data_IF_431984171005
#
_entry.id   IF_431984171005
#
_cell.length_a   1.000
_cell.length_b   1.000
_cell.length_c   1.000
_cell.angle_alpha   90.00
_cell.angle_beta   90.00
_cell.angle_gamma   90.00
#
_symmetry.space_group_name_H-M   'P 1'
#
loop_
_entity.id
_entity.type
_entity.pdbx_description
1 polymer ?
#
# COMPACT_ATOMS: atom_id res chain seq x y z
N UNK A 1 3.89 11.49 10.37
CA UNK A 1 3.99 13.04 10.35
C UNK A 1 3.13 13.18 9.58
N UNK A 2 2.02 12.99 8.88
CA UNK A 2 0.66 12.99 8.21
C UNK A 2 -0.15 13.29 9.36
N UNK A 3 -0.26 12.66 10.48
CA UNK A 3 -1.00 12.94 11.88
C UNK A 3 -0.57 13.95 12.83
N UNK A 4 0.57 13.94 12.85
CA UNK A 4 1.48 14.95 13.58
C UNK A 4 1.11 16.78 12.78
N UNK A 5 0.75 17.03 11.78
CA UNK A 5 0.55 18.15 10.87
C UNK A 5 -1.02 18.25 10.36
N UNK A 6 -2.09 17.30 11.11
CA UNK A 6 -3.32 17.18 10.91
C UNK A 6 -4.19 16.91 9.52
N UNK A 7 -3.38 15.96 8.61
CA UNK A 7 -3.69 15.38 7.36
C UNK A 7 -3.89 14.36 7.25
N UNK A 8 -4.41 13.85 8.98
CA UNK A 8 -4.93 12.25 8.77
C UNK A 8 -4.13 11.54 8.76
N UNK A 9 -4.76 10.42 8.50
CA UNK A 9 -3.51 8.89 8.79
C UNK A 9 -3.47 8.73 7.01
N UNK A 10 -2.10 8.58 6.67
CA UNK A 10 -1.64 8.07 5.68
C UNK A 10 -1.70 6.41 5.56
N UNK A 11 -2.05 6.10 4.18
CA UNK A 11 -2.29 4.60 4.01
C UNK A 11 -1.92 4.59 2.36
N UNK A 12 -1.25 3.57 2.00
CA UNK A 12 -0.28 3.53 0.63
C UNK A 12 -1.77 3.48 -0.20
N UNK A 13 -2.87 3.05 -0.36
CA UNK A 13 -3.94 2.20 -1.27
C UNK A 13 -4.72 3.68 -0.95
N UNK A 14 -4.86 4.50 -0.40
CA UNK A 14 -5.88 6.04 -0.16
C UNK A 14 -4.65 6.48 -0.83
N UNK A 15 -3.62 6.83 -0.99
CA UNK A 15 -2.65 7.52 -1.27
C UNK A 15 -2.50 7.42 -2.99
N UNK A 16 -3.07 5.70 -3.55
CA UNK A 16 -3.16 5.49 -4.75
C UNK A 16 -4.13 6.09 -5.66
N UNK A 17 -5.40 5.81 -5.01
CA UNK A 17 -6.43 6.93 -5.34
C UNK A 17 -6.37 8.28 -5.65
N UNK A 18 -6.16 9.04 -4.47
CA UNK A 18 -5.62 10.29 -4.40
C UNK A 18 -4.48 10.67 -5.58
N UNK A 19 -3.97 9.56 -5.55
CA UNK A 19 -2.58 10.09 -7.08
C UNK A 19 -3.58 10.04 -8.48
N UNK A 20 -4.50 9.23 -8.52
CA UNK A 20 -5.35 8.86 -9.90
C UNK A 20 -6.36 10.41 -9.85
N UNK A 21 -6.73 10.65 -8.68
CA UNK A 21 -7.83 11.55 -8.71
C UNK A 21 -7.54 12.44 -8.62
N UNK A 22 -6.39 13.46 -8.38
CA UNK A 22 -5.79 14.69 -8.05
C UNK A 22 -4.46 15.19 -8.51
N UNK A 23 -3.47 13.85 -8.67
CA UNK A 23 -2.21 14.56 -8.69
C UNK A 23 -1.97 14.39 -10.40
N UNK A 24 -2.01 13.15 -10.46
CA UNK A 24 -1.49 12.94 -11.64
C UNK A 24 -1.96 13.46 -13.10
N UNK A 25 -1.81 13.84 -14.31
CA UNK A 25 -1.77 14.78 -15.55
C UNK A 25 -1.80 16.16 -15.15
N UNK A 26 -0.65 16.16 -14.22
CA UNK A 26 -0.36 17.50 -13.52
C UNK A 26 -1.42 18.30 -12.27
N UNK A 27 -1.86 17.45 -11.82
CA UNK A 27 -2.31 17.89 -10.73
C UNK A 27 -4.57 17.87 -11.56
N UNK A 28 -4.42 16.84 -11.85
CA UNK A 28 -5.69 17.10 -12.84
C UNK A 28 -6.88 15.80 -12.63
N UNK A 29 -5.88 14.77 -12.06
CA UNK A 29 -6.26 13.81 -12.19
C UNK A 29 -6.55 13.11 -13.51
N UNK A 30 -7.25 11.69 -13.49
CA UNK A 30 -7.25 11.00 -14.26
C UNK A 30 -8.82 10.80 -15.06
N UNK A 31 -9.42 10.89 -13.96
CA UNK A 31 -11.23 10.81 -14.45
C UNK A 31 -11.41 9.20 -14.68
N UNK A 32 -10.76 8.53 -13.62
CA UNK A 32 -10.99 6.66 -13.74
C UNK A 32 -12.30 6.91 -13.23
N UNK A 33 -12.61 5.05 -13.50
CA UNK A 33 -13.85 5.04 -13.40
C UNK A 33 -14.48 4.86 -11.25
N UNK A 34 -15.04 4.97 -10.77
CA UNK A 34 -15.22 4.75 -9.25
C UNK A 34 -15.08 3.33 -8.90
N UNK A 35 -15.34 2.60 -9.74
CA UNK A 35 -15.03 1.00 -9.60
C UNK A 35 -13.58 0.35 -9.36
N UNK A 36 -13.15 1.29 -10.45
CA UNK A 36 -11.26 0.79 -10.21
C UNK A 36 -10.68 1.27 -9.26
N UNK A 37 -11.25 2.90 -8.89
CA UNK A 37 -10.77 3.56 -7.87
C UNK A 37 -10.59 3.03 -6.50
N UNK A 38 -12.02 1.99 -6.14
CA UNK A 38 -12.51 0.88 -5.33
C UNK A 38 -12.24 -0.05 -5.00
N UNK A 39 -11.42 -0.80 -6.21
CA UNK A 39 -10.60 -1.49 -6.35
C UNK A 39 -9.31 -1.57 -5.43
N UNK A 40 -8.76 -0.51 -6.60
CA UNK A 40 -7.59 0.39 -6.08
C UNK A 40 -7.53 0.37 -4.15
N UNK A 41 -8.84 0.91 -3.86
CA UNK A 41 -8.91 1.66 -2.28
C UNK A 41 -9.12 0.26 -1.58
N UNK A 42 -9.63 -0.62 -2.12
CA UNK A 42 -9.94 -1.62 -1.66
C UNK A 42 -8.56 -2.90 -1.33
N UNK A 43 -7.63 -2.75 -2.10
CA UNK A 43 -6.15 -3.52 -1.97
C UNK A 43 -5.99 -3.10 -1.05
N UNK A 44 -6.19 -4.92 0.06
CA UNK A 44 -5.15 -5.10 0.94
C UNK A 44 -4.66 -6.09 1.48
N UNK A 45 -3.37 -6.37 0.98
CA UNK A 45 -2.57 -7.62 1.32
C UNK A 45 -2.72 -7.68 2.60
N UNK A 46 -2.53 -7.41 3.73
CA UNK A 46 -2.03 -7.32 4.87
C UNK A 46 -3.63 -8.67 5.61
N UNK A 47 -4.88 -8.29 5.50
CA UNK A 47 -5.99 -9.00 5.89
C UNK A 47 -6.36 -9.96 4.53
N UNK A 48 -6.57 -11.29 5.41
CA UNK A 48 -6.56 -12.19 4.30
C UNK A 48 -8.47 -12.37 4.91
N UNK A 49 -8.98 -12.45 3.86
CA UNK A 49 -10.44 -13.08 3.90
C UNK A 49 -10.72 -14.29 3.25
N UNK A 50 -11.00 -15.28 4.09
CA UNK A 50 -11.67 -16.80 3.42
C UNK A 50 -12.63 -16.40 2.47
N UNK A 51 -13.60 -15.21 2.52
CA UNK A 51 -14.68 -15.32 1.45
C UNK A 51 -14.56 -13.59 1.16
N UNK A 52 -14.27 -13.48 -0.13
CA UNK A 52 -14.24 -12.23 -0.70
C UNK A 52 -15.79 -12.03 -1.30
N UNK A 53 -16.62 -10.77 -0.78
CA UNK A 53 -17.81 -10.88 -1.67
C UNK A 53 -18.04 -9.29 -1.95
N UNK A 54 -18.21 -8.81 -3.70
CA UNK A 54 -18.16 -7.89 -3.49
C UNK A 54 -19.71 -7.03 -2.52
N UNK A 55 -19.34 -5.91 -2.11
CA UNK A 55 -20.66 -4.75 -1.71
C UNK A 55 -21.21 -3.44 -3.15
N UNK A 56 -22.31 -3.28 -3.60
CA UNK A 56 -22.59 -2.38 -3.90
C UNK A 56 -22.56 -1.14 -3.59
N UNK A 57 -21.96 0.03 -4.15
CA UNK A 57 -21.71 1.22 -3.42
C UNK A 57 -22.28 2.22 -4.69
N UNK A 58 -22.71 3.75 -4.54
CA UNK A 58 -23.26 4.91 -4.91
C UNK A 58 -21.63 5.52 -4.72
N UNK A 59 -21.56 6.33 -5.52
CA UNK A 59 -20.31 7.36 -5.29
C UNK A 59 -19.93 7.93 -4.22
N UNK A 60 -21.02 8.00 -3.84
CA UNK A 60 -21.29 9.43 -2.18
C UNK A 60 -21.10 8.38 -1.36
N UNK A 61 -21.23 6.97 -1.25
CA UNK A 61 -20.53 6.03 -0.20
C UNK A 61 -19.02 5.55 -0.12
N UNK A 62 -18.44 5.53 -1.76
CA UNK A 62 -17.33 5.10 -1.67
C UNK A 62 -16.14 6.73 -1.75
N UNK A 63 -16.63 7.78 -1.74
CA UNK A 63 -16.18 9.12 -0.83
C UNK A 63 -16.31 9.11 0.24
N UNK A 64 -16.87 8.38 0.76
CA UNK A 64 -17.50 8.98 2.41
C UNK A 64 -16.14 7.80 2.88
N UNK A 65 -16.57 6.49 2.18
CA UNK A 65 -15.59 5.87 2.69
C UNK A 65 -13.69 6.08 2.73
N UNK A 66 -13.49 6.84 1.42
CA UNK A 66 -12.51 7.42 1.17
C UNK A 66 -11.78 8.35 2.23
N UNK A 67 -13.18 9.43 2.43
CA UNK A 67 -12.59 10.79 3.34
C UNK A 67 -12.27 10.41 5.16
N UNK A 68 -13.07 9.31 5.20
CA UNK A 68 -13.57 8.47 6.76
C UNK A 68 -11.81 7.49 6.63
N UNK A 69 -11.37 7.38 5.98
CA UNK A 69 -9.86 6.19 6.01
C UNK A 69 -8.71 7.24 6.59
N UNK A 70 -8.59 8.72 6.28
CA UNK A 70 -7.72 9.39 6.78
C UNK A 70 -7.94 9.86 8.20
N UNK A 71 -9.36 9.38 8.87
CA UNK A 71 -9.66 9.42 10.32
C UNK A 71 -9.96 7.90 10.87
N UNK A 72 -10.21 7.64 10.27
CA UNK A 72 -10.74 6.20 11.09
C UNK A 72 -9.61 4.48 10.24
N UNK A 73 -8.36 4.33 10.95
CA UNK A 73 -7.54 3.61 10.40
C UNK A 73 -8.51 1.54 10.61
N UNK A 74 -9.63 1.71 11.82
CA UNK A 74 -10.19 0.52 11.07
C UNK A 74 -11.18 0.51 9.63
N UNK A 75 -11.52 1.68 9.19
CA UNK A 75 -12.34 1.25 8.34
C UNK A 75 -11.32 0.59 7.31
N UNK A 76 -10.23 -0.08 6.81
CA UNK A 76 -9.51 -0.16 5.91
C UNK A 76 -9.80 -1.90 6.05
N UNK A 77 -10.03 -2.32 7.48
CA UNK A 77 -10.55 -3.82 7.59
C UNK A 77 -11.91 -3.65 7.08
N UNK A 78 -13.13 -2.65 6.99
CA UNK A 78 -14.34 -3.22 6.99
C UNK A 78 -14.71 -2.76 5.29
N UNK A 79 -13.53 -2.45 4.59
CA UNK A 79 -13.84 -1.88 3.05
C UNK A 79 -13.98 -3.35 2.33
N UNK A 80 -14.70 -2.96 1.33
CA UNK A 80 -15.30 -4.29 0.87
C UNK A 80 -15.35 -3.81 -1.32
N UNK A 81 -14.47 -4.69 -1.61
CA UNK A 81 -14.90 -3.88 -3.41
C UNK A 81 -16.13 -3.54 -4.06
N UNK A 82 -16.17 -2.86 -4.86
CA UNK A 82 -17.49 -3.14 -5.44
C UNK A 82 -17.96 -3.94 -6.13
N UNK A 83 -16.90 -4.98 -6.81
CA UNK A 83 -17.23 -5.54 -7.92
C UNK A 83 -16.74 -6.93 -7.71
N UNK A 84 -16.62 -8.28 -8.55
CA UNK A 84 -15.88 -9.58 -8.25
C UNK A 84 -14.82 -9.39 -8.44
N UNK A 85 -14.08 -8.43 -9.84
CA UNK A 85 -12.87 -7.91 -10.22
C UNK A 85 -11.97 -7.14 -8.87
N UNK A 86 -12.85 -6.15 -8.39
CA UNK A 86 -12.08 -5.80 -6.84
C UNK A 86 -11.97 -6.57 -6.26
N UNK A 87 -12.64 -7.97 -6.12
CA UNK A 87 -12.40 -9.49 -4.99
C UNK A 87 -11.40 -9.49 -5.68
N UNK A 88 -11.04 -9.64 -6.42
CA UNK A 88 -9.89 -11.19 -7.35
C UNK A 88 -8.76 -9.78 -6.97
N UNK A 89 -8.59 -8.76 -7.28
CA UNK A 89 -7.62 -7.37 -7.27
C UNK A 89 -7.05 -7.73 -5.92
N UNK A 90 -7.93 -7.61 -4.91
CA UNK A 90 -7.14 -8.19 -3.47
C UNK A 90 -7.11 -9.23 -2.87
N UNK A 91 -7.49 -10.46 -3.52
CA UNK A 91 -6.91 -11.43 -3.23
C UNK A 91 -5.96 -11.81 -3.31
N UNK A 92 -5.66 -11.47 -5.58
CA UNK A 92 -4.41 -11.32 -6.21
C UNK A 92 -3.15 -10.98 -5.08
N UNK A 93 -3.51 -10.07 -4.49
CA UNK A 93 -2.47 -8.33 -3.47
C UNK A 93 -2.11 -9.49 -2.66
N UNK A 94 -3.08 -10.38 -2.03
CA UNK A 94 -2.33 -11.98 -1.29
C UNK A 94 -1.37 -12.16 -1.57
N UNK A 95 -1.67 -13.45 -2.62
CA UNK A 95 -1.25 -14.66 -3.36
C UNK A 95 -0.16 -14.02 -3.78
N UNK A 96 0.47 -12.77 -4.35
CA UNK A 96 1.27 -12.22 -5.22
C UNK A 96 2.75 -12.05 -4.17
N UNK A 97 2.44 -11.68 -2.79
CA UNK A 97 3.64 -11.38 -1.81
C UNK A 97 3.93 -12.59 -1.08
N UNK A 98 3.03 -13.61 -1.25
CA UNK A 98 3.25 -14.65 -0.05
C UNK A 98 4.13 -15.05 0.28
N UNK A 99 4.54 -16.14 -1.44
CA UNK A 99 5.79 -17.00 -2.02
C UNK A 99 7.18 -15.85 -2.24
N UNK A 100 6.85 -14.75 -2.68
CA UNK A 100 7.72 -13.89 -2.63
C UNK A 100 8.62 -13.11 -1.75
N UNK A 101 8.10 -13.19 -1.05
CA UNK A 101 9.04 -12.88 0.68
C UNK A 101 9.95 -13.88 0.71
N UNK A 102 9.31 -15.37 0.68
CA UNK A 102 10.10 -16.41 1.25
C UNK A 102 11.42 -16.52 0.54
N UNK A 103 11.17 -16.45 -0.95
CA UNK A 103 12.18 -16.64 -1.84
C UNK A 103 12.94 -15.07 -1.38
N UNK A 104 12.95 -13.96 -1.51
CA UNK A 104 13.71 -12.72 -1.19
C UNK A 104 14.37 -13.56 0.35
N UNK A 105 13.58 -13.47 1.19
CA UNK A 105 14.05 -13.72 2.73
C UNK A 105 15.40 -15.19 2.75
N UNK A 106 14.94 -16.24 1.71
CA UNK A 106 15.92 -17.04 1.59
C UNK A 106 17.10 -16.96 0.88
N UNK A 107 17.04 -15.95 -0.04
CA UNK A 107 18.10 -15.15 -0.86
C UNK A 107 19.30 -14.17 -0.21
N UNK A 108 18.35 -13.58 0.91
CA UNK A 108 19.29 -12.70 1.84
C UNK A 108 19.98 -13.37 3.26
N UNK A 109 19.47 -15.05 2.91
CA UNK A 109 20.32 -15.68 4.06
C UNK A 109 19.25 -15.28 5.36
N UNK A 110 18.43 -14.53 5.43
CA UNK A 110 17.08 -14.22 6.73
C UNK A 110 17.10 -15.85 7.01
N UNK A 111 16.62 -16.83 6.51
CA UNK A 111 15.43 -17.86 6.63
C UNK A 111 15.92 -18.98 5.47
N UNK A 112 16.08 -20.14 5.92
CA UNK A 112 16.00 -21.42 5.04
C UNK A 112 14.96 -22.12 4.71
N UNK A 113 14.69 -22.42 3.50
CA UNK A 113 13.14 -23.28 3.04
C UNK A 113 13.14 -23.86 3.93
N UNK A 114 13.99 -25.20 4.38
CA UNK A 114 13.61 -25.86 5.50
C UNK A 114 12.76 -25.77 6.68
N UNK A 115 13.04 -24.16 7.29
CA UNK A 115 12.21 -24.07 8.66
C UNK A 115 10.86 -23.71 8.27
N UNK A 116 10.20 -23.75 6.83
CA UNK A 116 8.73 -23.47 6.59
C UNK A 116 8.05 -24.70 6.92
N UNK A 117 6.82 -24.48 8.47
CA UNK A 117 6.27 -25.79 8.72
C UNK A 117 5.59 -26.65 7.79
N UNK A 118 5.41 -27.93 7.91
CA UNK A 118 4.96 -29.44 7.02
C UNK A 118 3.79 -28.57 6.75
N UNK A 119 3.01 -28.13 8.01
CA UNK A 119 1.25 -27.62 8.33
C UNK A 119 1.68 -26.94 6.91
N UNK A 120 1.99 -25.82 6.35
CA UNK A 120 2.27 -25.02 5.33
C UNK A 120 2.09 -25.64 4.32
N UNK A 121 3.62 -26.47 4.20
CA UNK A 121 4.24 -27.28 2.84
C UNK A 121 3.37 -28.11 2.18
N UNK A 122 2.48 -28.87 2.78
CA UNK A 122 2.02 -30.03 2.33
C UNK A 122 0.73 -29.32 2.17
N UNK A 123 0.20 -28.31 1.99
CA UNK A 123 -0.94 -27.52 1.75
C UNK A 123 -0.65 -26.81 0.26
N UNK A 124 0.16 -25.92 0.48
CA UNK A 124 0.41 -24.70 -0.46
C UNK A 124 1.51 -25.38 -1.17
N UNK A 125 2.55 -25.84 -0.77
CA UNK A 125 3.69 -26.39 -1.68
C UNK A 125 4.99 -25.72 -1.09
N UNK A 126 6.14 -25.81 -1.96
CA UNK A 126 7.11 -25.71 -1.58
C UNK A 126 8.21 -24.09 -2.25
N UNK A 127 7.65 -24.26 -3.11
CA UNK A 127 8.13 -23.58 -4.06
C UNK A 127 6.99 -21.65 -4.38
N UNK A 128 7.60 -20.89 -4.83
CA UNK A 128 6.51 -19.85 -4.98
C UNK A 128 5.50 -19.70 -5.88
N UNK A 129 5.97 -20.76 -6.94
CA UNK A 129 5.03 -21.28 -7.87
C UNK A 129 4.24 -22.39 -7.37
N UNK A 130 4.09 -23.15 -6.45
CA UNK A 130 3.54 -23.81 -5.71
C UNK A 130 2.78 -23.23 -5.38
N UNK A 131 2.98 -22.09 -4.54
CA UNK A 131 1.94 -21.31 -3.07
C UNK A 131 0.80 -20.67 -4.26
N UNK A 132 1.37 -19.56 -5.41
CA UNK A 132 0.70 -19.21 -6.40
C UNK A 132 -0.44 -20.24 -7.04
N UNK A 133 0.27 -21.31 -7.27
CA UNK A 133 -0.77 -22.19 -8.04
C UNK A 133 -1.75 -23.35 -7.17
N UNK A 134 -1.22 -23.56 -6.05
CA UNK A 134 -2.83 -23.63 -5.66
C UNK A 134 -3.17 -22.79 -5.03
N UNK A 135 -2.99 -21.60 -4.45
CA UNK A 135 -4.32 -20.41 -3.99
C UNK A 135 -4.77 -20.43 -5.32
N UNK A 136 -4.54 -20.00 -6.84
CA UNK A 136 -5.51 -19.76 -8.04
C UNK A 136 -6.77 -21.10 -8.06
N UNK A 137 -5.91 -22.46 -8.22
CA UNK A 137 -6.54 -23.57 -8.65
C UNK A 137 -8.06 -23.56 -7.51
N UNK A 138 -7.43 -23.80 -6.45
CA UNK A 138 -8.58 -23.36 -5.02
C UNK A 138 -9.53 -22.40 -4.85
N UNK A 139 -9.38 -21.03 -5.16
CA UNK A 139 -9.59 -20.02 -5.54
C UNK A 139 -10.75 -20.53 -6.82
N UNK A 140 -10.59 -20.81 -8.10
CA UNK A 140 -11.63 -21.41 -9.09
C UNK A 140 -12.16 -22.21 -8.82
N UNK A 141 -11.49 -23.56 -8.35
CA UNK A 141 -12.83 -24.33 -7.62
C UNK A 141 -13.87 -23.94 -7.02
N UNK A 142 -13.48 -23.00 -5.87
CA UNK A 142 -14.29 -22.56 -4.74
C UNK A 142 -15.33 -21.44 -5.44
N UNK A 143 -14.84 -20.64 -6.53
CA UNK A 143 -15.75 -19.15 -7.07
C UNK A 143 -16.63 -19.46 -8.15
N UNK A 144 -16.18 -20.95 -8.72
CA UNK A 144 -16.79 -20.90 -9.53
C UNK A 144 -18.33 -20.60 -10.36
N UNK A 145 -19.44 -20.21 -10.63
CA UNK A 145 -20.25 -19.62 -10.82
C UNK A 145 -21.11 -19.12 -9.90
N UNK A 146 -19.94 -18.78 -9.05
CA UNK A 146 -20.41 -17.96 -7.45
C UNK A 146 -20.35 -16.44 -7.64
N UNK A 147 -21.17 -15.97 -6.53
CA UNK A 147 -21.21 -14.32 -6.59
C UNK A 147 -20.28 -13.78 -5.41
N UNK A 148 -19.53 -14.36 -5.37
CA UNK A 148 -18.16 -13.96 -4.45
C UNK A 148 -17.05 -15.38 -4.61
N UNK A 149 -16.00 -14.49 -4.15
CA UNK A 149 -14.08 -15.00 -4.30
C UNK A 149 -14.04 -16.20 -3.10
N UNK A 150 -13.71 -17.14 -3.20
CA UNK A 150 -13.84 -17.97 -2.00
C UNK A 150 -12.10 -18.54 -2.08
N UNK A 151 -11.48 -19.30 -0.31
CA UNK A 151 -10.60 -19.62 -0.68
C UNK A 151 -11.21 -20.99 0.29
N UNK A 152 -11.07 -22.18 -0.30
CA UNK A 152 -11.26 -23.22 1.10
C UNK A 152 -10.46 -23.01 2.48
N UNK A 153 -11.51 -23.39 3.47
CA UNK A 153 -10.77 -23.30 5.19
C UNK A 153 -9.07 -23.99 4.91
N UNK A 154 -8.84 -25.08 4.46
CA UNK A 154 -7.52 -25.62 4.48
C UNK A 154 -7.01 -25.15 4.02
N UNK A 155 -7.02 -23.96 2.79
CA UNK A 155 -6.24 -23.05 1.97
C UNK A 155 -6.10 -21.87 2.76
N UNK A 156 -7.27 -21.58 3.18
CA UNK A 156 -7.08 -20.08 4.03
C UNK A 156 -6.43 -20.54 5.34
N UNK A 157 -6.05 -21.27 6.01
CA UNK A 157 -5.80 -21.76 7.33
C UNK A 157 -3.98 -21.88 7.30
N UNK A 158 -4.04 -22.61 6.22
CA UNK A 158 -2.17 -22.44 5.40
C UNK A 158 -1.69 -21.04 5.08
N UNK A 159 -2.63 -20.51 4.68
CA UNK A 159 -1.93 -18.70 3.87
C UNK A 159 -2.07 -17.86 5.31
N UNK A 160 -3.06 -18.38 6.43
CA UNK A 160 -3.17 -17.56 7.72
C UNK A 160 -1.52 -17.69 8.47
N UNK A 161 -1.13 -19.07 8.23
CA UNK A 161 0.20 -19.55 8.76
C UNK A 161 1.13 -19.14 8.30
N UNK A 162 1.18 -19.26 7.32
CA UNK A 162 2.25 -18.68 6.32
C UNK A 162 2.58 -17.32 6.81
N UNK A 163 1.03 -16.39 6.85
CA UNK A 163 1.77 -15.11 6.99
C UNK A 163 2.33 -14.83 8.58
N UNK A 164 1.76 -15.42 9.28
CA UNK A 164 2.29 -15.11 10.77
C UNK A 164 3.82 -16.09 10.52
N UNK A 165 4.04 -16.72 9.59
CA UNK A 165 5.81 -16.96 9.80
C UNK A 165 6.30 -16.09 9.41
N UNK A 166 5.92 -15.80 8.35
CA UNK A 166 6.48 -14.85 7.51
C UNK A 166 6.52 -13.63 8.16
N UNK A 167 6.01 -13.00 9.42
CA UNK A 167 5.91 -11.63 10.01
C UNK A 167 7.14 -11.81 11.21
N UNK A 168 6.76 -13.21 12.04
CA UNK A 168 8.11 -13.45 12.91
C UNK A 168 9.46 -13.85 12.32
N UNK A 169 9.27 -14.42 11.30
CA UNK A 169 10.79 -14.73 10.86
C UNK A 169 11.88 -13.91 9.64
N UNK A 170 10.66 -13.11 8.97
CA UNK A 170 11.04 -12.21 7.65
C UNK A 170 11.12 -10.43 8.53
N UNK A 171 9.71 -10.16 8.44
CA UNK A 171 9.28 -8.72 8.68
C UNK A 171 10.19 -8.48 10.01
N UNK A 172 10.38 -8.79 11.11
CA UNK A 172 10.50 -8.99 12.31
C UNK A 172 12.00 -8.58 12.95
N UNK A 173 12.83 -9.59 11.32
CA UNK A 173 14.22 -9.62 11.40
C UNK A 173 15.21 -8.31 9.90
N UNK A 174 14.01 -7.95 9.29
CA UNK A 174 14.41 -7.15 8.20
C UNK A 174 14.57 -5.77 8.69
N UNK A 175 14.61 -4.94 9.68
CA UNK A 175 15.05 -3.80 10.31
C UNK A 175 15.29 -3.85 11.64
N UNK A 176 16.59 -3.29 12.12
CA UNK A 176 17.20 -3.22 13.34
C UNK A 176 15.69 -1.50 14.02
N UNK A 177 15.59 -1.75 14.96
CA UNK A 177 15.20 -0.38 15.86
C UNK A 177 16.18 0.88 15.37
N UNK A 178 17.05 0.55 15.53
CA UNK A 178 18.30 1.91 14.98
C UNK A 178 17.78 2.21 13.36
N UNK A 179 17.37 1.53 12.98
CA UNK A 179 17.48 1.65 11.02
C UNK A 179 15.73 2.26 11.07
N UNK A 180 15.04 1.71 11.97
CA UNK A 180 13.62 2.36 12.08
C UNK A 180 13.48 3.75 12.35
N UNK A 181 14.46 3.93 13.26
CA UNK A 181 14.79 5.58 13.75
C UNK A 181 15.27 6.32 12.81
N UNK A 182 16.32 6.01 12.03
CA UNK A 182 17.40 6.44 10.82
C UNK A 182 16.03 6.69 10.05
N UNK A 183 15.04 5.98 9.56
CA UNK A 183 14.20 6.23 8.29
C UNK A 183 13.18 7.56 8.53
N UNK A 184 12.92 7.20 9.71
CA UNK A 184 12.05 8.07 10.53
C UNK A 184 12.39 9.81 10.80
N UNK A 185 13.94 9.43 11.38
CA UNK A 185 14.17 10.70 11.38
C UNK A 185 14.88 11.32 9.40
N UNK A 186 15.10 10.13 8.77
CA UNK A 186 15.31 11.03 7.24
C UNK A 186 13.56 11.73 7.33
N UNK A 187 12.58 10.75 6.95
CA UNK A 187 11.46 11.35 6.63
C UNK A 187 10.81 12.72 7.30
N UNK A 188 11.13 13.06 8.91
CA UNK A 188 10.89 14.21 9.28
C UNK A 188 11.83 15.01 8.76
N UNK A 189 12.81 14.87 8.70
CA UNK A 189 13.97 15.92 8.37
C UNK A 189 13.70 16.76 6.56
N UNK A 190 13.14 15.61 6.13
CA UNK A 190 12.93 16.42 4.45
C UNK A 190 11.36 16.77 4.71
N UNK A 191 10.41 16.45 5.02
CA UNK A 191 9.11 16.81 5.47
C UNK A 191 9.37 18.59 5.84
N UNK A 192 9.88 18.57 6.87
CA UNK A 192 10.19 19.94 7.80
C UNK A 192 10.75 20.94 6.75
N UNK A 193 11.77 20.28 6.21
CA UNK A 193 12.78 21.52 4.80
C UNK A 193 11.38 21.62 3.95
N UNK A 194 10.79 20.64 2.96
CA UNK A 194 10.19 21.22 2.25
C UNK A 194 9.19 21.63 2.44
N UNK A 195 8.53 21.39 3.84
CA UNK A 195 7.76 22.65 4.14
C UNK A 195 7.83 23.83 4.60
N UNK A 196 9.13 24.18 4.92
CA UNK A 196 9.94 25.42 4.88
C UNK A 196 10.32 25.95 3.33
N UNK A 197 10.49 25.24 2.74
CA UNK A 197 10.71 25.50 1.26
C UNK A 197 9.47 26.23 0.77
N UNK A 198 8.15 25.98 0.67
CA UNK A 198 7.38 26.44 0.38
C UNK A 198 6.45 27.24 0.87
N UNK A 199 6.96 27.56 2.51
CA UNK A 199 6.39 28.74 2.74
C UNK A 199 7.48 29.97 2.88
N UNK A 200 8.07 29.86 2.17
CA UNK A 200 9.44 30.82 1.84
C UNK A 200 9.51 31.10 0.22
N UNK A 201 8.79 30.25 -0.20
CA UNK A 201 8.74 30.49 -1.58
C UNK A 201 9.95 30.00 -2.39
N UNK A 202 10.58 29.17 -1.85
CA UNK A 202 12.44 28.94 -2.01
C UNK A 202 12.43 28.25 -3.30
N UNK A 203 12.26 28.91 -4.80
CA UNK A 203 11.87 28.88 -5.80
C UNK A 203 13.18 27.86 -6.42
N UNK A 204 14.09 27.71 -5.37
CA UNK A 204 15.34 26.50 -6.17
C UNK A 204 15.14 25.37 -5.37
N UNK A 205 14.55 25.28 -4.63
CA UNK A 205 14.00 23.86 -3.57
C UNK A 205 13.14 22.92 -4.67
N UNK A 206 13.96 21.75 -5.17
CA UNK A 206 13.10 20.39 -5.76
C UNK A 206 11.84 20.53 -5.70
N UNK A 207 10.98 20.59 -4.54
CA UNK A 207 9.65 20.35 -4.54
C UNK A 207 8.91 21.50 -5.13
N UNK A 208 9.12 23.04 -5.66
CA UNK A 208 8.75 23.99 -6.41
C UNK A 208 9.42 23.48 -7.41
N UNK A 209 10.51 23.29 -7.87
CA UNK A 209 10.98 24.08 -9.46
C UNK A 209 10.45 23.14 -10.32
N UNK A 210 10.71 21.63 -9.60
CA UNK A 210 10.30 20.71 -10.47
C UNK A 210 8.74 19.50 -10.42
N UNK A 211 8.16 19.87 -9.03
CA UNK A 211 7.15 19.26 -8.78
C UNK A 211 5.85 20.09 -8.78
N UNK A 212 5.92 21.58 -7.27
CA UNK A 212 4.96 22.26 -7.50
C UNK A 212 4.68 23.43 -9.02
N UNK A 213 5.89 23.73 -9.25
CA UNK A 213 5.56 24.96 -10.87
C UNK A 213 5.28 23.77 -11.76
N UNK A 214 4.65 22.69 -12.04
CA UNK A 214 4.07 21.92 -12.83
C UNK A 214 2.87 21.93 -12.69
N UNK A 215 2.38 21.39 -11.52
CA UNK A 215 1.17 21.27 -11.02
C UNK A 215 -0.29 22.43 -11.25
N UNK A 216 -1.30 21.45 -11.65
CA UNK A 216 -2.59 22.84 -11.67
C UNK A 216 -2.41 23.87 -10.92
N UNK A 217 -2.82 25.34 -11.22
CA UNK A 217 -3.71 26.33 -10.52
C UNK A 217 -4.51 25.48 -8.93
N UNK A 218 -5.48 24.90 -9.38
CA UNK A 218 -6.61 24.09 -8.79
C UNK A 218 -6.02 23.07 -7.81
N UNK A 219 -4.70 22.47 -7.96
CA UNK A 219 -4.20 21.26 -6.97
C UNK A 219 -3.75 22.44 -6.09
N UNK A 220 -2.90 23.63 -6.31
CA UNK A 220 -2.05 24.30 -5.58
C UNK A 220 -3.00 25.15 -4.65
N UNK A 221 -4.36 25.18 -4.94
CA UNK A 221 -5.70 26.08 -4.41
C UNK A 221 -6.00 25.10 -2.96
N UNK A 222 -6.04 23.78 -3.83
CA UNK A 222 -7.11 23.06 -2.76
C UNK A 222 -6.49 21.92 -1.71
N UNK A 223 -4.96 21.93 -1.65
CA UNK A 223 -4.26 21.40 -0.48
C UNK A 223 -3.86 22.64 0.23
N UNK A 224 -3.47 22.04 1.51
CA UNK A 224 -2.82 22.79 2.15
C UNK A 224 -1.30 22.38 1.90
N UNK A 225 -0.45 23.17 2.30
CA UNK A 225 1.54 22.99 2.23
C UNK A 225 1.74 21.31 2.67
N UNK A 226 1.41 21.18 3.65
CA UNK A 226 1.34 20.04 4.63
C UNK A 226 1.29 18.77 3.33
N UNK A 227 0.01 18.88 2.87
CA UNK A 227 -0.80 17.89 1.92
C UNK A 227 0.52 18.15 0.66
N UNK A 228 0.78 18.97 0.34
CA UNK A 228 1.76 19.04 -0.70
C UNK A 228 3.05 18.33 -0.51
N UNK A 229 3.47 18.36 0.80
CA UNK A 229 5.01 17.92 0.84
C UNK A 229 4.53 15.93 0.97
N UNK A 230 3.73 15.79 1.66
CA UNK A 230 2.95 14.55 1.85
C UNK A 230 2.98 13.71 -0.05
N UNK A 231 2.68 14.33 -0.36
CA UNK A 231 2.07 14.30 -1.92
C UNK A 231 3.63 13.64 -2.42
N UNK A 232 4.56 14.99 -2.61
CA UNK A 232 5.80 15.05 -2.70
C UNK A 232 7.06 13.79 -2.76
N UNK A 233 6.60 13.80 -1.29
CA UNK A 233 7.40 12.84 -0.32
C UNK A 233 6.96 10.87 -0.86
N UNK A 234 6.03 10.99 -1.02
CA UNK A 234 4.99 9.74 -1.14
C UNK A 234 5.43 9.27 -2.79
N UNK A 235 5.87 10.37 -3.51
CA UNK A 235 5.76 10.14 -5.05
C UNK A 235 7.29 9.51 -5.34
N UNK A 236 8.60 9.90 -4.31
CA UNK A 236 9.79 9.36 -4.82
C UNK A 236 10.19 8.47 -4.53
N UNK A 237 11.16 7.79 -5.34
CA UNK A 237 11.69 6.39 -5.55
C UNK A 237 13.05 6.76 -4.24
N UNK A 238 12.66 5.44 -3.85
CA UNK A 238 14.17 5.17 -2.75
C UNK A 238 15.31 6.03 -2.99
N UNK A 239 16.04 5.94 -3.66
CA UNK A 239 17.02 6.17 -4.73
C UNK A 239 16.75 8.17 -4.27
N UNK A 240 15.97 8.78 -5.01
CA UNK A 240 15.77 9.85 -4.43
C UNK A 240 15.30 10.12 -3.51
N UNK A 241 14.73 9.79 -2.85
CA UNK A 241 14.45 10.13 -1.27
C UNK A 241 15.85 10.34 -0.72
N UNK A 242 16.85 9.06 -0.85
CA UNK A 242 18.10 9.07 -0.07
C UNK A 242 18.86 9.88 -0.41
N UNK A 243 19.09 10.63 -1.78
CA UNK A 243 19.79 11.81 -2.30
C UNK A 243 19.25 13.12 -1.61
N UNK A 244 17.45 13.13 -2.04
CA UNK A 244 17.60 14.60 -1.07
C UNK A 244 17.80 14.50 0.30
N UNK A 245 17.84 13.63 0.52
CA UNK A 245 18.23 13.39 2.04
C UNK A 245 20.15 13.89 2.73
N UNK A 246 20.88 13.16 1.73
CA UNK A 246 21.96 13.52 1.68
C UNK A 246 21.92 15.01 1.47
N UNK A 247 21.63 15.64 0.16
CA UNK A 247 21.49 17.01 -0.13
C UNK A 247 21.42 17.90 1.36
N UNK A 248 20.12 17.91 1.54
CA UNK A 248 19.40 18.47 2.98
C UNK A 248 20.53 18.65 3.89
N UNK A 249 21.04 17.22 4.66
CA UNK A 249 21.57 16.66 5.35
C UNK A 249 23.07 17.80 5.23
N UNK A 250 23.55 17.97 4.23
CA UNK A 250 25.19 18.08 3.95
C UNK A 250 24.61 20.00 4.10
N UNK A 251 23.71 20.44 3.92
CA UNK A 251 23.52 22.26 3.90
C UNK A 251 23.31 22.42 5.74
#
# INVERSE_FOLDING_TARGET
MSLKHNEGYFNHNIESVRNLMYLENYGKGLNITVQVLDAIMCHNGEFALGEYRPKKKTVKEFLSEYEESYHNKEILMKMHPMTLEGCVVRVSDLIAYLGRDIDDAVRLNILKREEIPESITSILGNTTKDIVNTCIMDIIKNSMDKNYIRLSDEVFHAIEELKKFNYEHIYNKAMTKKEKEELKYMFEMLFETYLKDIENNNETSPIIYSYLKNMSKEYRKNNTKERIVIDYIAGMTDDYFLKEYERISSN
#
